data_IF_926954028836
#
_entry.id   IF_926954028836
#
_cell.length_a   1.000
_cell.length_b   1.000
_cell.length_c   1.000
_cell.angle_alpha   90.00
_cell.angle_beta   90.00
_cell.angle_gamma   90.00
#
_symmetry.space_group_name_H-M   'P 1'
#
loop_
_entity.id
_entity.type
_entity.pdbx_description
1 polymer ?
#
# COMPACT_ATOMS: atom_id res chain seq x y z
N UNK A 1 -8.92 -16.63 -9.24
CA UNK A 1 -8.73 -15.48 -7.66
C UNK A 1 -9.34 -14.08 -8.22
N UNK A 2 -10.39 -14.14 -7.89
CA UNK A 2 -11.36 -12.62 -7.63
C UNK A 2 -10.87 -11.38 -6.97
N UNK A 3 -9.21 -10.70 -6.79
CA UNK A 3 -8.75 -9.75 -6.05
C UNK A 3 -8.18 -9.05 -7.43
N UNK A 4 -8.82 -8.27 -7.64
CA UNK A 4 -7.93 -7.06 -8.17
C UNK A 4 -7.05 -5.52 -7.57
N UNK A 5 -6.08 -5.59 -8.26
CA UNK A 5 -4.99 -4.48 -7.72
C UNK A 5 -5.51 -2.92 -8.40
N UNK A 6 -5.03 -1.88 -7.65
CA UNK A 6 -5.18 -0.64 -8.54
C UNK A 6 -3.91 0.38 -8.57
N UNK A 7 -3.19 0.36 -9.63
CA UNK A 7 -2.40 1.57 -9.16
C UNK A 7 -2.18 2.68 -9.43
N UNK A 8 -1.83 3.84 -8.37
CA UNK A 8 -1.86 5.15 -8.68
C UNK A 8 -2.54 5.71 -8.84
N UNK A 9 -4.29 5.93 -8.35
CA UNK A 9 -5.64 6.31 -9.04
C UNK A 9 -4.95 7.90 -9.19
N UNK A 10 -4.31 8.72 -8.70
CA UNK A 10 -4.17 10.18 -8.54
C UNK A 10 -5.48 10.98 -9.27
N UNK A 11 -6.58 10.21 -8.53
CA UNK A 11 -7.76 10.84 -8.93
C UNK A 11 -8.65 9.93 -9.74
N UNK A 12 -8.25 9.18 -10.62
CA UNK A 12 -8.76 8.96 -11.85
C UNK A 12 -9.46 7.22 -11.30
N UNK A 13 -10.50 7.24 -11.58
CA UNK A 13 -11.00 6.22 -10.51
C UNK A 13 -11.98 5.16 -11.92
N UNK A 14 -11.95 5.60 -12.93
CA UNK A 14 -12.80 5.76 -14.29
C UNK A 14 -12.31 4.18 -15.05
N UNK A 15 -10.92 3.44 -14.55
CA UNK A 15 -10.59 2.29 -15.60
C UNK A 15 -11.07 1.69 -14.12
N UNK A 16 -10.51 1.47 -13.02
CA UNK A 16 -11.22 0.74 -11.77
C UNK A 16 -12.94 0.80 -12.28
N UNK A 17 -13.40 1.38 -12.17
CA UNK A 17 -14.90 1.30 -12.23
C UNK A 17 -15.37 0.49 -13.37
N UNK A 18 -14.87 0.79 -14.38
CA UNK A 18 -14.98 0.13 -15.86
C UNK A 18 -14.41 -1.59 -15.44
N UNK A 19 -13.20 -1.80 -14.80
CA UNK A 19 -13.15 -3.53 -14.44
C UNK A 19 -13.72 -4.04 -13.68
N UNK A 20 -14.22 -3.15 -12.72
CA UNK A 20 -14.71 -3.94 -11.28
C UNK A 20 -16.27 -4.35 -12.51
N UNK A 21 -17.07 -3.41 -13.19
CA UNK A 21 -18.47 -4.51 -14.44
C UNK A 21 -17.90 -5.17 -15.01
N UNK A 22 -16.89 -5.10 -15.38
CA UNK A 22 -16.13 -6.51 -16.44
C UNK A 22 -15.69 -7.97 -15.71
N UNK A 23 -14.99 -7.21 -14.70
CA UNK A 23 -14.28 -8.66 -13.67
C UNK A 23 -15.55 -9.36 -12.58
N UNK A 24 -15.77 -8.44 -11.77
CA UNK A 24 -17.11 -8.41 -10.82
C UNK A 24 -15.94 -9.20 -9.95
N UNK A 25 -14.61 -8.51 -9.36
CA UNK A 25 -13.74 -9.21 -8.17
C UNK A 25 -14.64 -9.32 -7.14
N UNK A 26 -14.26 -10.08 -5.68
CA UNK A 26 -14.97 -9.42 -4.53
C UNK A 26 -14.04 -8.23 -3.97
N UNK A 27 -12.82 -8.22 -4.57
CA UNK A 27 -11.77 -7.12 -3.34
C UNK A 27 -11.08 -6.68 -4.48
N UNK A 28 -10.88 -5.11 -4.00
CA UNK A 28 -9.93 -4.10 -4.53
C UNK A 28 -9.27 -3.86 -3.60
N UNK A 29 -7.93 -3.70 -4.11
CA UNK A 29 -6.55 -3.56 -3.36
C UNK A 29 -5.90 -2.31 -3.95
N UNK A 30 -6.13 -1.07 -3.61
CA UNK A 30 -5.86 0.39 -4.28
C UNK A 30 -4.18 0.45 -3.44
N UNK A 31 -3.36 0.96 -4.46
CA UNK A 31 -1.92 0.51 -4.18
C UNK A 31 -0.83 1.71 -3.38
N UNK A 32 -2.11 2.79 -3.13
CA UNK A 32 -1.49 4.10 -2.62
C UNK A 32 -2.09 5.28 -3.46
N UNK A 33 -1.58 6.56 -3.52
CA UNK A 33 -1.91 7.58 -4.23
C UNK A 33 -3.55 7.85 -5.18
N UNK A 34 -4.10 7.42 -3.87
CA UNK A 34 -5.48 8.09 -3.94
C UNK A 34 -5.57 9.29 -4.64
N UNK A 35 -4.72 10.14 -3.50
CA UNK A 35 -4.98 11.92 -3.52
C UNK A 35 -6.42 12.42 -3.85
N UNK A 36 -7.61 11.70 -2.89
CA UNK A 36 -8.95 12.10 -2.70
C UNK A 36 -9.56 13.47 -2.58
N UNK A 37 -10.30 13.76 -2.78
CA UNK A 37 -10.96 15.14 -3.07
C UNK A 37 -11.76 15.11 -2.29
N UNK A 38 -12.75 14.02 -2.12
CA UNK A 38 -14.11 13.72 -1.58
C UNK A 38 -13.63 12.88 -0.65
N UNK A 39 -15.05 12.43 0.06
CA UNK A 39 -14.92 10.85 1.12
C UNK A 39 -14.60 10.09 0.19
N UNK A 40 -14.02 8.61 0.69
CA UNK A 40 -13.76 7.62 0.10
C UNK A 40 -15.04 7.04 -0.64
N UNK A 41 -15.93 6.84 0.37
CA UNK A 41 -17.30 6.14 0.47
C UNK A 41 -17.60 6.73 -0.77
N UNK A 42 -17.68 8.27 -1.06
CA UNK A 42 -18.18 8.94 -2.21
C UNK A 42 -17.63 8.08 -3.59
N UNK A 43 -16.28 8.54 -3.36
CA UNK A 43 -15.68 8.56 -5.01
C UNK A 43 -15.59 6.99 -5.07
N UNK A 44 -15.66 5.59 -4.45
CA UNK A 44 -15.91 4.49 -4.39
C UNK A 44 -17.26 4.06 -4.51
N UNK A 45 -17.94 4.70 -4.31
CA UNK A 45 -19.40 4.14 -4.46
C UNK A 45 -19.97 3.44 -5.88
N UNK A 46 -19.90 3.78 -6.63
CA UNK A 46 -19.61 3.03 -7.92
C UNK A 46 -19.05 1.53 -7.82
N UNK A 47 -18.19 1.50 -7.10
CA UNK A 47 -17.68 -0.23 -6.64
C UNK A 47 -18.37 -0.77 -5.43
N UNK A 48 -18.38 0.11 -4.39
CA UNK A 48 -18.27 -0.50 -3.06
C UNK A 48 -20.16 -0.77 -2.87
N UNK A 49 -20.94 -0.12 -3.98
CA UNK A 49 -22.78 -0.36 -3.85
C UNK A 49 -22.93 -1.95 -5.01
N UNK A 50 -21.63 -2.40 -5.48
CA UNK A 50 -21.39 -3.43 -6.12
C UNK A 50 -21.52 -4.49 -5.49
N UNK A 51 -20.75 -4.48 -4.14
CA UNK A 51 -21.00 -5.45 -2.77
C UNK A 51 -19.23 -5.71 -2.54
N UNK A 52 -18.67 -5.00 -3.57
CA UNK A 52 -17.03 -5.22 -3.52
C UNK A 52 -16.40 -4.79 -2.39
N UNK A 53 -15.66 -5.32 -1.64
CA UNK A 53 -14.95 -4.94 -0.61
C UNK A 53 -13.84 -3.99 -0.93
N UNK A 54 -13.20 -2.78 -0.54
CA UNK A 54 -12.10 -2.17 -1.20
C UNK A 54 -10.98 -2.09 0.26
N UNK A 55 -9.72 -2.25 -0.34
CA UNK A 55 -8.77 -1.90 0.67
C UNK A 55 -8.07 -1.24 0.07
N UNK A 56 -6.70 -0.62 0.76
CA UNK A 56 -6.21 0.25 0.37
C UNK A 56 -4.66 0.64 0.83
N UNK A 57 -3.42 1.13 0.82
CA UNK A 57 -2.41 1.69 1.20
C UNK A 57 -1.86 2.91 1.38
N UNK A 58 -1.61 3.76 2.04
CA UNK A 58 -1.21 4.88 1.73
C UNK A 58 0.10 5.16 0.87
N UNK A 59 -0.38 6.05 -0.09
CA UNK A 59 1.01 6.91 -0.93
C UNK A 59 1.25 7.55 -0.31
N UNK A 60 2.40 8.33 -0.85
CA UNK A 60 2.95 9.77 -0.61
C UNK A 60 2.19 10.63 -0.87
N UNK A 61 0.83 10.80 -1.76
CA UNK A 61 -0.29 11.76 -2.03
C UNK A 61 -1.18 12.27 -1.02
N UNK A 62 -0.87 10.67 0.02
CA UNK A 62 -2.57 10.86 0.53
C UNK A 62 -2.44 11.41 2.24
N UNK A 63 -1.09 12.00 2.31
CA UNK A 63 -1.16 12.96 3.77
C UNK A 63 -0.44 14.26 2.88
N UNK A 64 -1.02 14.74 2.23
CA UNK A 64 -0.24 16.69 1.78
C UNK A 64 -1.01 17.05 2.86
N UNK A 65 -2.32 17.13 2.80
CA UNK A 65 -3.76 17.91 3.41
C UNK A 65 -4.50 16.96 4.35
N UNK A 66 -4.88 17.79 5.31
CA UNK A 66 -5.73 17.21 6.61
C UNK A 66 -7.43 16.49 6.02
N UNK A 67 -7.86 16.58 5.14
CA UNK A 67 -8.96 16.08 4.48
C UNK A 67 -8.63 15.24 3.67
N UNK A 68 -7.65 14.88 3.13
CA UNK A 68 -7.18 14.18 2.12
C UNK A 68 -6.62 12.75 2.83
N UNK A 69 -5.98 13.24 4.20
CA UNK A 69 -5.83 11.92 5.45
C UNK A 69 -7.38 11.25 5.89
N UNK A 70 -8.39 12.45 6.17
CA UNK A 70 -9.46 12.64 6.89
C UNK A 70 -10.39 11.27 5.95
N UNK A 71 -10.84 12.10 4.74
CA UNK A 71 -11.62 11.23 3.64
C UNK A 71 -11.34 9.37 3.33
N UNK A 72 -9.89 9.11 4.18
CA UNK A 72 -9.46 8.04 4.11
C UNK A 72 -9.62 7.28 5.61
N UNK A 73 -9.00 7.40 6.78
CA UNK A 73 -9.17 7.47 8.23
C UNK A 73 -10.10 7.36 8.83
N UNK A 74 -10.88 8.81 8.71
CA UNK A 74 -11.95 8.86 9.55
C UNK A 74 -13.21 8.54 8.65
N UNK A 75 -13.13 8.80 7.18
CA UNK A 75 -14.30 8.28 6.21
C UNK A 75 -14.76 6.66 6.08
N UNK A 76 -13.50 5.54 5.63
CA UNK A 76 -13.38 4.32 5.66
C UNK A 76 -12.04 3.74 6.39
N UNK A 77 -12.22 3.53 7.48
CA UNK A 77 -10.74 3.21 8.37
C UNK A 77 -10.99 1.51 8.23
N UNK A 78 -11.76 1.04 8.12
CA UNK A 78 -11.75 0.08 7.76
C UNK A 78 -10.91 -0.94 6.09
N UNK A 79 -10.92 -0.46 5.82
CA UNK A 79 -10.29 -0.27 4.21
C UNK A 79 -8.42 -0.29 4.64
N UNK A 80 -8.16 0.16 5.57
CA UNK A 80 -6.55 0.76 5.31
C UNK A 80 -5.80 -0.85 6.03
N UNK A 81 -5.03 -1.12 4.76
CA UNK A 81 -4.27 -2.37 4.91
C UNK A 81 -2.66 -2.10 5.12
N UNK A 82 -1.89 -0.64 5.53
CA UNK A 82 -1.28 -0.61 6.20
C UNK A 82 -0.88 -1.54 7.92
N UNK A 83 0.16 -2.24 7.53
CA UNK A 83 0.51 -3.02 9.16
C UNK A 83 -0.36 -4.22 8.99
N UNK A 84 -1.19 -4.69 8.56
CA UNK A 84 -1.89 -6.00 7.88
C UNK A 84 -2.04 -6.72 7.29
N UNK A 85 -2.09 -7.78 7.52
CA UNK A 85 -2.39 -9.16 6.99
C UNK A 85 -4.22 -9.25 6.77
N UNK A 86 -4.71 -9.46 5.74
CA UNK A 86 -6.32 -9.79 5.34
C UNK A 86 -6.43 -11.25 4.84
N UNK A 87 -6.79 -12.01 5.26
CA UNK A 87 -7.96 -13.07 4.65
C UNK A 87 -8.56 -12.91 4.05
N UNK A 88 -8.55 -12.58 2.44
CA UNK A 88 -9.55 -11.96 1.26
C UNK A 88 -10.56 -13.75 0.73
N UNK A 89 -11.29 -13.74 0.96
CA UNK A 89 -12.57 -14.91 0.49
C UNK A 89 -13.24 -14.52 -0.79
N UNK A 90 -12.51 -15.74 -1.84
CA UNK A 90 -12.64 -15.39 -2.59
C UNK A 90 -13.48 -16.98 -3.65
N UNK A 91 -14.39 -16.54 -4.18
CA UNK A 91 -14.65 -17.96 -5.05
C UNK A 91 -14.04 -19.31 -5.52
N UNK A 92 -12.68 -18.77 -5.80
CA UNK A 92 -11.92 -19.70 -6.24
C UNK A 92 -11.10 -20.34 -5.27
N UNK A 93 -11.34 -19.92 -3.93
CA UNK A 93 -10.29 -20.00 -2.40
C UNK A 93 -9.40 -18.82 -1.95
N UNK A 94 -9.19 -18.98 -0.79
CA UNK A 94 -9.04 -17.46 0.04
C UNK A 94 -7.43 -17.43 -0.09
N UNK A 95 -7.30 -15.82 -0.51
CA UNK A 95 -5.83 -15.42 -0.29
C UNK A 95 -5.60 -14.23 0.38
N UNK A 96 -4.45 -14.59 1.42
CA UNK A 96 -3.66 -13.47 2.36
C UNK A 96 -3.15 -12.38 1.54
N UNK A 97 -3.43 -11.14 1.80
CA UNK A 97 -2.85 -9.90 1.28
C UNK A 97 -2.11 -9.25 2.94
N UNK A 98 -0.90 -8.41 2.39
CA UNK A 98 -0.62 -7.31 3.90
C UNK A 98 0.12 -6.28 2.96
N UNK A 99 -0.40 -5.60 3.67
CA UNK A 99 0.16 -3.99 3.18
C UNK A 99 1.32 -3.20 3.90
N UNK A 100 2.54 -3.10 3.27
CA UNK A 100 3.25 -1.68 3.63
C UNK A 100 2.79 -0.17 3.04
N UNK A 101 2.11 0.23 3.68
CA UNK A 101 1.66 1.45 2.87
C UNK A 101 3.30 2.51 3.38
N UNK A 102 3.18 3.86 2.27
CA UNK A 102 3.54 4.75 2.74
C UNK A 102 5.03 4.83 1.66
N UNK A 103 5.60 5.64 2.15
CA UNK A 103 7.24 5.68 1.46
C UNK A 103 8.13 6.07 2.25
N UNK A 104 9.54 5.81 1.91
CA UNK A 104 11.09 5.08 2.63
C UNK A 104 11.43 7.23 2.56
N UNK A 105 11.42 7.86 3.83
CA UNK A 105 12.46 9.27 4.03
C UNK A 105 13.32 9.49 4.90
N UNK A 106 14.74 9.74 3.98
CA UNK A 106 15.74 10.00 4.96
C UNK A 106 15.80 10.76 6.46
N UNK A 107 14.89 11.14 6.41
CA UNK A 107 14.49 12.21 7.89
C UNK A 107 14.33 10.56 8.72
N UNK A 108 13.55 9.65 8.67
CA UNK A 108 13.11 8.69 9.41
C UNK A 108 14.28 7.30 8.96
N UNK A 109 14.19 7.00 7.99
CA UNK A 109 14.93 5.76 7.46
C UNK A 109 15.06 5.72 5.89
N UNK A 110 16.35 5.63 5.26
CA UNK A 110 16.39 5.16 3.60
C UNK A 110 17.01 3.95 3.44
N UNK A 111 16.97 3.27 3.58
CA UNK A 111 17.14 2.06 3.35
C UNK A 111 18.48 1.77 2.03
N UNK A 112 18.33 2.70 0.76
CA UNK A 112 18.89 2.89 -0.39
C UNK A 112 19.85 3.45 -0.29
N UNK A 113 20.08 4.14 0.65
CA UNK A 113 21.43 4.83 1.00
C UNK A 113 22.25 4.14 1.80
N UNK A 114 22.13 3.12 2.65
CA UNK A 114 22.60 1.86 3.27
C UNK A 114 22.82 2.65 4.79
N UNK A 115 21.93 4.09 5.30
CA UNK A 115 21.99 4.35 6.31
C UNK A 115 21.46 3.94 7.40
N UNK A 116 21.68 3.58 8.11
CA UNK A 116 20.89 3.15 9.37
C UNK A 116 19.91 4.20 9.90
N UNK A 117 18.49 3.87 10.25
CA UNK A 117 17.74 4.46 10.44
C UNK A 117 17.71 5.26 11.86
N UNK A 118 17.32 6.65 11.54
CA UNK A 118 17.29 7.74 12.55
C UNK A 118 16.35 7.95 13.64
N UNK A 119 15.18 7.07 13.09
CA UNK A 119 13.91 6.70 14.52
C UNK A 119 13.73 5.34 13.89
N UNK A 120 13.60 4.45 15.04
CA UNK A 120 13.04 3.18 15.12
C UNK A 120 11.32 2.84 15.04
N UNK A 121 10.62 3.90 15.89
CA UNK A 121 9.54 4.17 15.82
C UNK A 121 8.90 5.36 15.79
N UNK A 122 7.65 5.48 15.81
CA UNK A 122 7.03 6.73 15.92
C UNK A 122 6.92 7.49 16.90
N UNK A 123 6.61 6.27 18.05
CA UNK A 123 7.39 7.25 19.36
C UNK A 123 8.62 7.89 19.49
N UNK A 124 9.48 7.13 19.04
CA UNK A 124 10.60 8.20 18.98
C UNK A 124 10.89 9.17 18.15
N UNK A 125 10.58 9.56 17.31
CA UNK A 125 10.02 10.73 16.44
C UNK A 125 9.15 11.61 17.46
N UNK A 126 8.26 11.50 17.44
CA UNK A 126 7.27 12.44 18.74
C UNK A 126 8.44 12.64 19.93
N UNK A 127 8.81 11.86 20.57
CA UNK A 127 10.03 12.36 21.99
C UNK A 127 10.56 14.12 21.38
N UNK A 128 11.21 13.85 20.37
CA UNK A 128 11.91 15.06 19.68
C UNK A 128 11.16 15.93 18.81
N UNK A 129 10.00 15.92 18.41
CA UNK A 129 9.10 16.67 17.61
C UNK A 129 8.65 18.07 18.70
N UNK A 130 8.70 19.49 18.03
CA UNK A 130 8.24 20.32 18.93
C UNK A 130 6.75 20.20 18.77
N UNK A 131 6.15 20.13 20.22
CA UNK A 131 4.31 20.72 20.06
C UNK A 131 3.62 21.12 19.47
N UNK A 132 4.29 22.32 18.48
CA UNK A 132 3.76 23.27 17.28
C UNK A 132 3.65 22.42 16.01
N UNK A 133 4.87 21.32 15.74
CA UNK A 133 4.98 20.70 14.50
C UNK A 133 3.83 19.11 14.92
N UNK A 134 3.78 18.79 15.86
CA UNK A 134 2.35 17.75 16.11
C UNK A 134 1.38 17.99 15.44
N UNK A 135 0.99 16.88 14.94
CA UNK A 135 -0.57 16.81 14.15
C UNK A 135 -1.30 15.47 14.96
N UNK A 136 -2.26 16.10 14.97
CA UNK A 136 -3.25 15.44 16.44
C UNK A 136 -2.25 14.54 17.53
N UNK A 137 -1.87 15.15 17.65
CA UNK A 137 -0.95 15.20 19.34
C UNK A 137 0.53 13.91 18.76
N UNK A 138 0.34 13.18 17.37
CA UNK A 138 1.26 12.67 16.98
C UNK A 138 2.56 12.98 16.19
N UNK A 139 3.15 12.02 15.05
CA UNK A 139 4.01 12.70 14.30
C UNK A 139 3.57 13.64 13.57
N UNK A 140 4.58 14.69 12.59
CA UNK A 140 3.88 15.73 11.60
C UNK A 140 3.18 14.94 10.52
N UNK A 141 1.66 15.26 9.70
CA UNK A 141 0.79 14.89 9.02
C UNK A 141 1.56 14.30 7.87
N UNK A 142 2.54 15.37 7.27
CA UNK A 142 3.53 15.03 6.01
C UNK A 142 4.29 13.50 6.33
N UNK A 143 4.61 13.31 7.57
CA UNK A 143 5.50 11.90 7.98
C UNK A 143 4.13 10.45 8.18
N UNK A 144 3.22 10.96 7.77
CA UNK A 144 2.18 9.80 8.30
C UNK A 144 2.03 8.66 7.00
N UNK A 145 2.21 9.19 5.62
CA UNK A 145 2.94 8.01 5.33
C UNK A 145 4.33 7.85 5.01
N UNK A 146 5.03 8.00 6.23
CA UNK A 146 6.54 7.54 6.15
C UNK A 146 6.99 5.78 6.87
N UNK A 147 7.38 5.33 5.92
CA UNK A 147 7.73 3.56 6.60
C UNK A 147 8.78 3.92 7.60
N UNK A 148 8.43 3.17 8.87
CA UNK A 148 9.49 3.59 9.79
C UNK A 148 9.80 1.57 9.65
N UNK A 149 10.96 1.11 10.62
CA UNK A 149 11.31 0.03 10.86
C UNK A 149 10.57 -0.31 11.65
N UNK A 150 9.78 0.11 12.72
CA UNK A 150 8.75 -0.60 13.44
C UNK A 150 7.59 -1.10 12.75
N UNK A 151 7.20 -0.31 11.05
CA UNK A 151 6.29 -1.19 10.14
C UNK A 151 6.77 -2.43 10.09
N UNK A 152 8.25 -2.66 9.53
CA UNK A 152 8.43 -4.12 9.09
C UNK A 152 8.61 -4.96 10.20
N UNK A 153 8.96 -4.41 11.37
CA UNK A 153 8.63 -5.50 12.33
C UNK A 153 7.58 -5.83 12.70
N UNK A 154 6.45 -5.25 12.80
CA UNK A 154 5.36 -5.70 13.03
C UNK A 154 5.04 -6.73 11.54
N UNK A 155 4.48 -6.12 10.69
CA UNK A 155 4.54 -7.08 9.35
C UNK A 155 5.12 -8.33 8.88
N UNK A 156 6.67 -8.14 9.37
CA UNK A 156 7.35 -9.49 9.74
C UNK A 156 6.62 -10.73 10.25
N UNK A 157 6.04 -10.88 11.58
CA UNK A 157 5.27 -11.26 11.93
C UNK A 157 4.37 -12.21 11.82
N UNK A 158 3.90 -11.22 10.70
CA UNK A 158 2.79 -11.93 10.25
C UNK A 158 3.19 -12.76 9.10
N UNK A 159 2.02 -13.61 7.78
CA UNK A 159 2.33 -14.10 6.80
C UNK A 159 1.27 -13.28 5.57
N UNK A 160 1.72 -13.86 4.52
CA UNK A 160 0.67 -13.35 3.02
C UNK A 160 1.51 -14.36 1.84
N UNK A 161 0.52 -14.35 1.04
CA UNK A 161 0.56 -14.81 0.15
C UNK A 161 0.89 -13.68 -1.06
N UNK A 162 0.04 -12.71 -1.13
CA UNK A 162 0.43 -11.09 -1.64
C UNK A 162 0.94 -10.25 -1.08
N UNK A 163 2.42 -9.75 -0.73
CA UNK A 163 2.84 -8.34 -0.13
C UNK A 163 2.58 -7.16 -0.97
N UNK A 164 1.61 -6.33 -0.70
CA UNK A 164 1.51 -4.84 -1.33
C UNK A 164 2.00 -3.97 -0.96
N UNK A 165 3.11 -3.03 -1.37
CA UNK A 165 3.47 -2.11 -1.32
C UNK A 165 3.59 -0.63 -2.36
N UNK A 166 4.04 0.76 -1.85
CA UNK A 166 3.63 1.73 -2.45
C UNK A 166 5.02 1.63 -2.88
N UNK A 167 6.23 1.94 -2.45
CA UNK A 167 7.43 1.64 -2.52
C UNK A 167 7.60 0.49 -3.86
N UNK A 168 8.94 0.15 -4.24
CA UNK A 168 9.02 -0.83 -5.15
C UNK A 168 10.30 -1.66 -4.66
N UNK A 169 10.29 -3.19 -4.57
CA UNK A 169 11.40 -4.06 -4.24
C UNK A 169 12.55 -4.04 -4.55
N UNK A 170 13.70 -4.46 -4.63
CA UNK A 170 15.11 -4.10 -5.28
C UNK A 170 15.19 -4.86 -6.70
N UNK A 171 13.86 -5.00 -7.49
CA UNK A 171 14.02 -5.52 -8.61
C UNK A 171 13.82 -4.04 -9.50
N UNK A 172 13.33 -2.97 -9.07
CA UNK A 172 12.86 -1.20 -9.54
C UNK A 172 14.37 -0.87 -9.74
N UNK A 173 15.04 -0.04 -10.18
CA UNK A 173 16.25 0.89 -10.36
C UNK A 173 16.07 1.90 -8.56
N UNK A 174 15.37 1.99 -8.30
CA UNK A 174 14.83 2.88 -7.21
C UNK A 174 13.90 2.29 -5.91
N UNK A 175 14.44 0.53 -6.20
CA UNK A 175 13.59 0.07 -5.38
C UNK A 175 14.29 -0.42 -4.20
N UNK A 176 14.07 -1.33 -3.27
CA UNK A 176 15.11 -1.72 -1.98
C UNK A 176 15.14 -3.02 -1.76
N UNK A 177 16.12 -3.73 -1.03
CA UNK A 177 16.15 -5.04 -0.61
C UNK A 177 15.50 -4.91 0.72
N UNK A 178 14.85 -4.39 1.64
CA UNK A 178 14.36 -4.48 2.25
C UNK A 178 13.12 -5.00 2.34
N UNK A 179 12.28 -4.23 1.45
CA UNK A 179 10.89 -4.81 0.80
C UNK A 179 11.33 -6.10 0.74
N UNK A 180 11.91 -6.70 -0.09
CA UNK A 180 12.57 -8.30 -0.44
C UNK A 180 12.47 -9.29 0.31
N UNK A 181 12.81 -9.00 1.53
CA UNK A 181 13.48 -9.34 3.13
C UNK A 181 12.01 -9.37 3.56
N UNK A 182 11.19 -8.18 3.83
CA UNK A 182 9.75 -7.77 4.25
C UNK A 182 9.27 -9.53 3.69
N UNK A 183 8.83 -9.81 2.63
CA UNK A 183 8.39 -10.89 2.04
C UNK A 183 8.59 -12.18 1.94
N UNK A 184 10.02 -12.06 1.84
CA UNK A 184 10.54 -13.16 2.26
C UNK A 184 9.82 -13.98 3.88
N UNK A 185 10.63 -13.03 4.62
CA UNK A 185 10.31 -13.65 6.37
C UNK A 185 8.89 -13.53 6.34
N UNK A 186 7.56 -13.05 5.41
CA UNK A 186 6.17 -13.24 5.65
C UNK A 186 5.47 -14.60 4.78
N UNK A 187 6.44 -15.02 3.66
CA UNK A 187 6.14 -16.07 3.00
C UNK A 187 5.66 -15.93 1.64
N UNK A 188 5.50 -14.34 1.06
CA UNK A 188 4.96 -13.56 -0.03
C UNK A 188 5.48 -14.39 -1.26
N UNK A 189 4.40 -14.70 -2.19
CA UNK A 189 4.21 -15.21 -2.95
C UNK A 189 4.48 -14.43 -4.39
N UNK A 190 3.75 -13.18 -4.28
CA UNK A 190 3.85 -12.29 -5.04
C UNK A 190 4.00 -10.93 -4.22
N UNK A 191 4.97 -9.86 -4.99
CA UNK A 191 4.74 -8.28 -4.65
C UNK A 191 4.02 -7.70 -5.50
N UNK A 192 3.31 -7.11 -5.23
CA UNK A 192 2.45 -5.38 -5.66
C UNK A 192 2.70 -4.52 -5.69
N UNK A 193 3.18 -3.45 -6.89
CA UNK A 193 3.40 -2.34 -6.34
C UNK A 193 3.14 -1.05 -7.39
N UNK A 194 3.06 0.06 -6.60
CA UNK A 194 3.07 1.38 -7.27
C UNK A 194 3.87 2.18 -7.54
N UNK A 195 3.48 3.74 -7.10
CA UNK A 195 4.90 4.77 -6.75
C UNK A 195 5.33 5.24 -8.04
N UNK A 196 6.25 3.87 -8.83
CA UNK A 196 7.08 4.39 -10.15
C UNK A 196 6.41 4.85 -11.29
N UNK A 197 4.92 4.49 -11.69
CA UNK A 197 4.45 5.18 -12.71
C UNK A 197 5.13 4.37 -14.07
N UNK A 198 5.05 2.90 -13.51
CA UNK A 198 6.01 1.80 -15.05
C UNK A 198 5.09 0.65 -14.69
N UNK A 199 4.40 0.36 -15.46
CA UNK A 199 4.09 -1.11 -15.60
C UNK A 199 5.18 -2.28 -15.89
N UNK A 200 5.65 -3.35 -14.92
CA UNK A 200 6.34 -4.02 -15.37
C UNK A 200 6.23 -5.72 -14.78
N UNK A 201 6.95 -7.20 -15.33
CA UNK A 201 7.12 -7.97 -14.62
C UNK A 201 8.19 -8.10 -14.60
N UNK A 202 8.55 -8.70 -12.95
CA UNK A 202 10.23 -8.59 -12.28
C UNK A 202 9.95 -9.95 -11.39
N UNK A 203 11.57 -10.00 -11.09
CA UNK A 203 11.61 -10.56 -9.46
C UNK A 203 12.44 -9.98 -8.70
N UNK A 204 12.05 -10.12 -7.41
CA UNK A 204 13.31 -10.18 -6.33
C UNK A 204 14.45 -10.68 -6.28
N UNK A 205 15.17 -9.69 -5.69
CA UNK A 205 16.42 -10.54 -5.26
C UNK A 205 16.79 -12.15 -5.20
N UNK A 206 15.74 -12.24 -4.46
CA UNK A 206 15.58 -13.51 -3.65
C UNK A 206 14.42 -14.52 -4.24
N UNK A 207 14.07 -14.04 -5.88
CA UNK A 207 13.07 -14.60 -7.29
C UNK A 207 11.50 -14.87 -6.96
N UNK A 208 11.24 -14.03 -5.91
CA UNK A 208 9.75 -13.74 -5.84
C UNK A 208 8.96 -13.13 -6.93
N UNK A 209 8.23 -13.40 -7.57
CA UNK A 209 7.47 -12.65 -8.42
C UNK A 209 6.87 -10.98 -8.64
N UNK A 210 7.53 -10.16 -9.04
CA UNK A 210 6.45 -8.81 -9.17
C UNK A 210 5.99 -8.03 -9.95
N UNK A 211 4.72 -7.32 -9.51
CA UNK A 211 3.97 -6.72 -10.27
C UNK A 211 4.38 -4.96 -10.34
N UNK A 212 5.15 -4.58 -11.29
CA UNK A 212 4.90 -3.23 -10.68
C UNK A 212 3.82 -2.19 -11.62
N UNK A 213 2.89 -1.57 -11.11
CA UNK A 213 1.46 -0.89 -11.53
C UNK A 213 1.93 0.33 -12.17
N UNK A 214 1.86 0.99 -13.24
CA UNK A 214 1.53 2.10 -13.76
C UNK A 214 0.08 2.83 -12.88
N UNK A 215 0.17 4.23 -13.44
CA UNK A 215 -0.79 5.33 -12.50
C UNK A 215 -2.34 4.81 -13.76
N UNK A 216 -3.21 4.69 -12.53
CA UNK A 216 -4.59 3.90 -12.72
C UNK A 216 -4.26 2.77 -13.63
N UNK A 217 -3.31 2.05 -13.72
CA UNK A 217 -3.59 0.46 -13.73
C UNK A 217 -4.25 -0.52 -13.14
N UNK A 218 -4.88 -1.57 -13.84
CA UNK A 218 -5.88 -2.58 -13.44
C UNK A 218 -4.66 -3.92 -13.02
N UNK A 219 -4.54 -4.88 -12.34
CA UNK A 219 -4.26 -5.83 -12.33
C UNK A 219 -4.99 -7.14 -11.70
N UNK A 220 -5.70 -7.94 -12.40
CA UNK A 220 -6.19 -9.34 -12.19
C UNK A 220 -5.88 -10.17 -11.64
N UNK A 221 -5.65 -10.60 -10.40
CA UNK A 221 -4.70 -11.09 -10.22
C UNK A 221 -5.29 -13.23 -10.36
N UNK A 222 -4.18 -13.73 -11.19
CA UNK A 222 -4.81 -15.29 -11.23
C UNK A 222 -3.47 -16.21 -10.69
N UNK A 223 -4.11 -17.16 -10.95
CA UNK A 223 -3.41 -18.41 -9.92
C UNK A 223 -1.75 -18.42 -10.92
N UNK A 224 -1.68 -18.29 -11.63
CA UNK A 224 -0.73 -18.64 -12.76
C UNK A 224 0.51 -16.99 -11.69
N UNK A 225 0.35 -16.24 -10.87
CA UNK A 225 0.85 -15.16 -10.99
C UNK A 225 1.33 -15.45 -9.36
N UNK A 226 0.93 -16.51 -8.44
CA UNK A 226 1.19 -17.08 -7.37
C UNK A 226 2.32 -17.99 -7.46
#
# INVERSE_FOLDING_TARGET
MPVLFYGDPHRNFDPLVEAVQQHRPEHVVIVGDLDLQRPFREVLAPVIDRGVQCWWILGNHDCTDAAQYDFLFEDYPEGNLGNRAVTMACRDGDITVAGLGGIYRGRVWYPIGHKSPVFQTREDMIAVTRHHARWRKGIPLRQRDTIFPEDHEILSALSCDVLVSHEAPSCHEYGTLEIDRLGLKMGAKLFVHGHMHHSYIGKTAYGTPVRGLDGAEVFLLSAEDL
#
